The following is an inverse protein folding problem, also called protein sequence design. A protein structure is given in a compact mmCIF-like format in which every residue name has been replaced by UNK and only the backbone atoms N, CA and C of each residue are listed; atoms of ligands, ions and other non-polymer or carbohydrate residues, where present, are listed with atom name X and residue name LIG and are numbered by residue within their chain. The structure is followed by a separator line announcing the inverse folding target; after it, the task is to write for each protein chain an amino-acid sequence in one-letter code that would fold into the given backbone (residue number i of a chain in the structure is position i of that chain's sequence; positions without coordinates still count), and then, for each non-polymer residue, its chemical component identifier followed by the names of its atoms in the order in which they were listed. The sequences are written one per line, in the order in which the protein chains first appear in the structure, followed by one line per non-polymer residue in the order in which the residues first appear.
data_IF_666130640402
#
_entry.id   IF_666130640402
#
_cell.length_a   1.000
_cell.length_b   1.000
_cell.length_c   1.000
_cell.angle_alpha   90.00
_cell.angle_beta   90.00
_cell.angle_gamma   90.00
#
_symmetry.space_group_name_H-M   'P 1'
#
loop_
_entity.id
_entity.type
_entity.pdbx_description
1 polymer ?
#
# COMPACT_ATOMS: atom_id res chain seq x y z
N UNK A 1 26.81 27.26 -9.40
CA UNK A 1 25.35 26.56 -9.61
C UNK A 1 24.69 27.58 -9.20
N UNK A 2 23.62 27.59 -10.38
CA UNK A 2 22.47 28.66 -9.94
C UNK A 2 21.24 28.18 -8.71
N UNK A 3 20.78 29.12 -8.02
CA UNK A 3 19.88 28.91 -6.90
C UNK A 3 18.73 29.03 -7.42
N UNK A 4 18.44 29.42 -8.40
CA UNK A 4 17.08 29.01 -9.24
C UNK A 4 16.96 27.74 -9.72
N UNK A 5 17.75 27.50 -10.16
CA UNK A 5 17.72 26.08 -10.97
C UNK A 5 17.58 25.12 -9.72
N UNK A 6 18.30 25.38 -8.81
CA UNK A 6 18.14 24.44 -7.51
C UNK A 6 16.65 24.58 -7.22
N UNK A 7 15.97 25.53 -6.65
CA UNK A 7 14.68 25.92 -6.25
C UNK A 7 13.53 24.98 -6.53
N UNK A 8 14.21 24.97 -8.38
CA UNK A 8 12.95 24.75 -9.07
C UNK A 8 13.12 23.09 -9.32
N UNK A 9 14.35 22.52 -8.96
CA UNK A 9 14.43 21.31 -8.89
C UNK A 9 13.92 20.57 -7.45
N UNK A 10 13.97 21.38 -6.65
CA UNK A 10 13.64 21.31 -5.26
C UNK A 10 12.00 20.86 -5.03
N UNK A 11 11.44 21.94 -5.96
CA UNK A 11 9.78 22.00 -5.99
C UNK A 11 9.62 20.72 -7.04
N UNK A 12 10.41 20.87 -7.93
CA UNK A 12 9.86 19.51 -8.93
C UNK A 12 9.34 18.07 -8.07
N UNK A 13 10.81 17.84 -7.51
CA UNK A 13 10.70 17.03 -6.71
C UNK A 13 9.45 17.01 -5.28
N UNK A 14 8.96 18.20 -4.61
CA UNK A 14 8.10 18.02 -3.84
C UNK A 14 7.07 17.43 -4.46
N UNK A 15 6.85 18.09 -5.66
CA UNK A 15 5.38 17.96 -6.59
C UNK A 15 5.46 16.17 -7.29
N UNK A 16 6.19 16.03 -7.55
CA UNK A 16 6.12 14.68 -7.75
C UNK A 16 5.96 13.70 -6.45
N UNK A 17 6.70 14.10 -5.51
CA UNK A 17 5.94 13.06 -4.40
C UNK A 17 4.84 13.41 -4.13
N UNK A 18 4.89 14.40 -4.16
CA UNK A 18 2.98 14.51 -3.50
C UNK A 18 2.13 14.31 -4.41
N UNK A 19 2.67 13.95 -5.75
CA UNK A 19 1.58 13.30 -7.14
C UNK A 19 1.73 11.82 -6.64
N UNK A 20 3.05 10.99 -6.42
CA UNK A 20 3.27 9.79 -6.09
C UNK A 20 1.68 8.69 -5.22
N UNK A 21 2.34 10.04 -4.07
CA UNK A 21 2.03 10.01 -2.48
C UNK A 21 -0.27 9.79 -2.98
N UNK A 22 -0.30 10.92 -3.53
CA UNK A 22 -1.68 10.52 -3.67
C UNK A 22 -2.36 9.45 -4.27
N UNK A 23 -1.58 9.29 -6.03
CA UNK A 23 -1.56 8.26 -6.63
C UNK A 23 -1.76 6.90 -5.49
N UNK A 24 -0.43 6.57 -4.45
CA UNK A 24 -0.65 5.47 -3.53
C UNK A 24 -2.21 5.49 -2.68
N UNK A 25 -2.60 6.54 -2.42
CA UNK A 25 -4.22 6.60 -1.76
C UNK A 25 -5.39 5.98 -2.50
N UNK A 26 -5.45 6.43 -3.56
CA UNK A 26 -5.86 5.94 -4.63
C UNK A 26 -5.87 4.59 -5.38
N UNK A 27 -4.77 4.20 -4.89
CA UNK A 27 -4.19 1.88 -5.26
C UNK A 27 -4.55 1.46 -4.29
N UNK A 28 -5.04 0.27 -4.53
CA UNK A 28 -5.36 -0.78 -3.54
C UNK A 28 -5.08 -2.05 -4.01
N UNK A 29 -4.61 -2.72 -2.81
CA UNK A 29 -3.65 -3.94 -2.33
C UNK A 29 -4.58 -5.10 -1.89
N UNK A 30 -4.87 -6.11 -2.17
CA UNK A 30 -5.72 -7.37 -1.13
C UNK A 30 -5.07 -8.46 -0.45
N UNK A 31 -4.81 -8.47 0.57
CA UNK A 31 -4.26 -9.37 1.76
C UNK A 31 -4.98 -10.70 1.58
N UNK A 32 -4.74 -11.64 1.32
CA UNK A 32 -5.40 -12.84 1.36
C UNK A 32 -5.01 -13.96 2.05
N UNK A 33 -5.74 -14.37 3.19
CA UNK A 33 -5.81 -16.11 3.98
C UNK A 33 -6.20 -17.03 4.26
N UNK A 34 -6.29 -17.97 4.10
CA UNK A 34 -7.15 -18.95 4.01
C UNK A 34 -7.92 -19.66 2.95
N UNK A 35 -7.19 -19.88 1.73
CA UNK A 35 -7.64 -19.53 0.75
C UNK A 35 -8.56 -18.54 0.16
N UNK A 36 -8.85 -17.53 0.49
CA UNK A 36 -9.43 -16.66 0.25
C UNK A 36 -10.57 -16.31 1.10
N UNK A 37 -10.60 -17.14 2.56
CA UNK A 37 -11.30 -16.77 2.98
C UNK A 37 -11.72 -16.00 3.75
N UNK A 38 -10.22 -14.89 3.91
CA UNK A 38 -10.21 -13.70 4.68
C UNK A 38 -9.62 -12.94 3.31
N UNK A 39 -10.30 -11.86 2.48
CA UNK A 39 -9.83 -10.53 2.07
C UNK A 39 -9.85 -9.11 2.56
N UNK A 40 -8.89 -8.92 2.76
CA UNK A 40 -8.34 -7.28 3.07
C UNK A 40 -8.06 -6.49 2.08
N UNK A 41 -9.14 -5.15 1.51
CA UNK A 41 -8.02 -4.48 1.15
C UNK A 41 -7.73 -3.03 1.83
N UNK A 42 -6.62 -3.00 1.30
CA UNK A 42 -6.17 -1.62 2.14
C UNK A 42 -5.25 -0.79 0.76
N UNK A 43 -5.11 0.47 1.02
CA UNK A 43 -4.37 1.50 0.30
C UNK A 43 -3.01 1.48 0.33
N UNK A 44 -2.52 2.26 -0.74
CA UNK A 44 -1.20 2.34 -0.96
C UNK A 44 -0.32 3.10 0.32
N UNK A 45 -1.32 3.48 1.22
CA UNK A 45 -0.88 4.38 2.42
C UNK A 45 -1.52 3.50 3.76
N UNK A 46 -1.38 2.20 3.21
CA UNK A 46 -2.25 1.41 4.58
C UNK A 46 -3.14 1.73 5.21
N UNK A 47 -4.17 2.29 4.46
CA UNK A 47 -5.64 2.56 5.38
C UNK A 47 -6.22 1.02 4.42
N UNK A 48 -6.68 0.74 5.67
CA UNK A 48 -8.14 -0.65 5.45
C UNK A 48 -9.09 -0.44 5.03
N UNK A 49 -9.97 -0.20 3.51
CA UNK A 49 -11.01 -0.27 3.18
C UNK A 49 -12.05 -1.04 3.28
N UNK A 50 -11.76 -2.35 3.43
CA UNK A 50 -12.51 -3.57 3.96
C UNK A 50 -12.30 -4.81 4.40
N UNK A 51 -12.77 -5.57 4.98
CA UNK A 51 -12.02 -6.77 5.16
C UNK A 51 -13.53 -7.61 5.29
N UNK A 52 -13.28 -8.71 4.58
CA UNK A 52 -14.31 -9.90 3.69
C UNK A 52 -14.14 -11.16 4.52
N UNK A 53 -14.97 -11.62 5.04
CA UNK A 53 -14.89 -13.18 5.65
C UNK A 53 -15.51 -14.07 5.27
N UNK A 54 -15.32 -14.78 5.03
CA UNK A 54 -16.47 -16.19 4.40
C UNK A 54 -17.13 -16.44 5.74
N UNK A 55 -18.40 -16.69 5.62
CA UNK A 55 -19.23 -17.10 6.71
C UNK A 55 -18.31 -18.72 7.28
N UNK A 56 -18.59 -19.70 6.84
CA UNK A 56 -17.61 -20.96 7.03
C UNK A 56 -16.50 -20.29 8.32
N UNK A 57 -15.85 -19.46 7.63
CA UNK A 57 -14.38 -18.97 8.61
C UNK A 57 -15.04 -18.66 9.78
N UNK A 58 -15.90 -17.97 9.85
CA UNK A 58 -16.33 -17.80 11.57
C UNK A 58 -16.70 -19.01 12.63
N UNK A 59 -17.20 -20.36 11.87
CA UNK A 59 -17.21 -21.72 12.86
C UNK A 59 -15.89 -21.94 12.94
N UNK A 60 -14.59 -21.32 12.94
CA UNK A 60 -13.35 -22.21 13.14
C UNK A 60 -12.82 -21.19 14.79
N UNK A 61 -13.79 -20.68 15.37
CA UNK A 61 -13.74 -20.06 16.18
C UNK A 61 -12.92 -18.61 16.91
N UNK A 62 -12.99 -17.86 17.60
CA UNK A 62 -12.78 -16.71 17.68
C UNK A 62 -10.76 -16.66 17.48
N UNK A 63 -10.45 -17.17 18.24
CA UNK A 63 -8.31 -17.22 18.03
C UNK A 63 -8.21 -17.62 16.47
N UNK A 64 -8.66 -18.36 16.04
CA UNK A 64 -8.17 -18.80 14.40
C UNK A 64 -8.96 -17.97 13.79
N UNK A 65 -9.93 -16.93 14.29
CA UNK A 65 -10.29 -15.96 12.86
C UNK A 65 -9.46 -15.02 13.01
N UNK A 66 -8.91 -14.81 14.34
CA UNK A 66 -8.44 -13.15 14.58
C UNK A 66 -6.61 -13.84 14.17
N UNK A 67 -6.39 -14.89 14.25
CA UNK A 67 -5.12 -15.49 13.13
C UNK A 67 -4.84 -14.97 11.77
N UNK A 68 -6.10 -15.20 11.47
CA UNK A 68 -6.56 -15.55 9.63
C UNK A 68 -6.33 -13.69 9.28
N UNK A 69 -7.36 -13.41 10.21
CA UNK A 69 -7.69 -11.79 10.08
C UNK A 69 -6.34 -10.92 10.26
N UNK A 70 -5.17 -11.81 11.06
CA UNK A 70 -4.00 -10.80 11.17
C UNK A 70 -2.83 -11.60 9.92
N UNK A 71 -3.27 -12.70 9.31
CA UNK A 71 -2.56 -13.19 8.51
C UNK A 71 -2.68 -12.46 7.17
N UNK A 72 -4.12 -12.02 7.28
CA UNK A 72 -4.81 -11.01 5.73
C UNK A 72 -3.99 -9.73 5.45
N UNK A 73 -3.83 -9.03 6.58
CA UNK A 73 -3.44 -8.03 7.22
C UNK A 73 -1.51 -8.23 6.86
N UNK A 74 -1.17 -8.93 7.30
CA UNK A 74 -0.19 -9.06 6.90
C UNK A 74 0.37 -9.04 5.62
N UNK A 75 -0.43 -9.97 4.82
CA UNK A 75 0.13 -9.97 3.08
C UNK A 75 -0.91 -9.05 2.38
N UNK A 76 -1.65 -8.52 2.51
CA UNK A 76 -1.48 -6.78 2.31
C UNK A 76 -0.65 -6.26 2.33
N UNK A 77 -0.50 -5.99 3.73
CA UNK A 77 0.55 -5.21 4.09
C UNK A 77 1.93 -5.12 3.67
N UNK A 78 2.55 -6.57 2.92
CA UNK A 78 3.55 -6.78 2.20
C UNK A 78 3.61 -6.31 0.92
N UNK A 79 2.35 -6.62 0.56
CA UNK A 79 1.91 -5.84 -1.17
C UNK A 79 1.90 -4.56 -1.29
N UNK A 80 1.81 -3.83 -0.25
CA UNK A 80 1.49 -2.36 0.03
C UNK A 80 2.74 -1.88 0.16
N UNK A 81 3.77 -2.49 1.23
CA UNK A 81 5.10 -2.39 0.65
C UNK A 81 6.07 -2.23 -0.64
N UNK A 82 5.39 -3.44 -1.24
CA UNK A 82 6.01 -3.58 -2.55
C UNK A 82 6.06 -2.55 -3.90
N UNK A 83 4.29 -1.91 -3.51
CA UNK A 83 3.57 -0.88 -4.42
C UNK A 83 4.66 0.42 -4.02
N UNK A 84 4.71 0.60 -2.48
CA UNK A 84 5.28 1.59 -2.35
C UNK A 84 6.51 2.21 -2.83
N UNK A 85 7.10 1.18 -2.60
CA UNK A 85 8.72 0.89 -3.09
C UNK A 85 9.10 0.90 -4.65
N UNK A 86 7.59 0.45 -5.37
CA UNK A 86 7.93 0.48 -6.69
C UNK A 86 7.41 2.55 -7.75
N UNK A 87 6.58 2.70 -6.65
CA UNK A 87 6.00 4.08 -6.96
C UNK A 87 7.06 4.97 -6.48
N UNK A 88 7.81 5.24 -5.76
CA UNK A 88 9.35 5.88 -5.28
C UNK A 88 9.96 5.57 -5.89
N UNK A 89 10.47 4.46 -6.41
CA UNK A 89 11.57 3.88 -7.22
C UNK A 89 11.58 5.13 -8.29
N UNK A 90 10.30 4.63 -9.03
CA UNK A 90 9.71 5.11 -10.00
C UNK A 90 10.12 6.97 -10.57
N UNK A 91 9.65 7.49 -8.98
CA UNK A 91 10.06 9.44 -8.66
C UNK A 91 11.73 9.41 -8.81
N UNK A 92 11.79 8.81 -7.68
CA UNK A 92 13.86 8.78 -7.56
C UNK A 92 14.34 8.50 -9.48
N UNK A 93 13.97 7.67 -10.20
CA UNK A 93 14.45 7.00 -11.58
C UNK A 93 14.61 8.07 -12.06
N UNK A 94 13.28 9.28 -11.90
CA UNK A 94 12.89 10.03 -13.55
C UNK A 94 13.90 11.49 -12.75
N UNK A 95 14.34 11.38 -11.54
CA UNK A 95 15.14 12.53 -11.20
C UNK A 95 16.96 12.31 -11.70
N UNK A 96 16.94 10.71 -11.95
CA UNK A 96 18.78 10.99 -12.24
C UNK A 96 18.51 10.73 -13.62
N UNK A 97 18.04 11.09 -14.45
CA UNK A 97 17.80 11.09 -15.53
C UNK A 97 18.44 12.92 -16.06
#
# INVERSE_FOLDING_TARGET
MDMEALMAQAQDLQTKIAAAQDSLAQMTVKGIAENGGVVESMTGKYDILSVVIRPEILSLGADKVSQIITDAYKDAKAKADLLIEKTMSAVTGSLSE
#
